data_IF_390918686322
#
_entry.id   IF_390918686322
#
_cell.length_a   1.000
_cell.length_b   1.000
_cell.length_c   1.000
_cell.angle_alpha   90.00
_cell.angle_beta   90.00
_cell.angle_gamma   90.00
#
_symmetry.space_group_name_H-M   'P 1'
#
loop_
_entity.id
_entity.type
_entity.pdbx_description
1 polymer ?
#
# COMPACT_ATOMS: atom_id res chain seq x y z
N UNK A 1 13.67 -7.08 -7.45
CA UNK A 1 12.58 -6.76 -6.88
C UNK A 1 11.10 -7.31 -8.00
N UNK A 2 10.61 -8.02 -8.49
CA UNK A 2 9.28 -7.96 -9.32
C UNK A 2 8.19 -7.31 -8.47
N UNK A 3 7.65 -6.37 -9.75
CA UNK A 3 6.34 -5.75 -8.91
C UNK A 3 5.50 -7.15 -8.64
N UNK A 4 4.33 -7.06 -8.13
CA UNK A 4 3.65 -7.68 -7.84
C UNK A 4 2.42 -7.77 -8.62
N UNK A 5 2.09 -8.97 -9.37
CA UNK A 5 0.98 -9.22 -10.43
C UNK A 5 -0.62 -8.29 -10.08
N UNK A 6 -0.95 -7.92 -10.95
CA UNK A 6 -2.05 -7.08 -10.87
C UNK A 6 -3.25 -8.11 -11.08
N UNK A 7 -4.29 -8.48 -9.82
CA UNK A 7 -5.61 -8.94 -10.13
C UNK A 7 -6.09 -8.41 -11.27
N UNK A 8 -7.00 -9.62 -11.94
CA UNK A 8 -7.07 -9.30 -13.11
C UNK A 8 -8.83 -8.54 -12.72
N UNK A 9 -8.99 -8.59 -11.60
CA UNK A 9 -10.85 -8.29 -11.49
C UNK A 9 -10.74 -6.63 -10.43
N UNK A 10 -9.04 -6.59 -10.11
CA UNK A 10 -9.23 -5.13 -10.19
C UNK A 10 -10.20 -4.26 -10.59
N UNK A 11 -10.12 -3.70 -11.67
CA UNK A 11 -10.74 -2.46 -12.10
C UNK A 11 -12.36 -2.90 -12.48
N UNK A 12 -12.84 -3.80 -12.10
CA UNK A 12 -14.45 -4.57 -11.73
C UNK A 12 -15.03 -3.31 -10.16
N UNK A 13 -16.17 -2.45 -10.96
CA UNK A 13 -16.98 -1.42 -10.06
C UNK A 13 -17.98 -2.65 -9.48
N UNK A 14 -17.35 -3.48 -8.43
CA UNK A 14 -17.88 -4.09 -7.29
C UNK A 14 -17.06 -4.14 -5.97
N UNK A 15 -17.71 -4.75 -4.86
CA UNK A 15 -16.68 -5.01 -3.92
C UNK A 15 -15.30 -5.77 -4.06
N UNK A 16 -15.40 -7.03 -4.97
CA UNK A 16 -14.74 -7.83 -5.15
C UNK A 16 -13.17 -6.84 -5.72
N UNK A 17 -13.55 -6.39 -6.58
CA UNK A 17 -13.02 -4.91 -7.38
C UNK A 17 -12.19 -4.08 -6.14
N UNK A 18 -13.15 -3.67 -5.29
CA UNK A 18 -12.29 -2.69 -4.64
C UNK A 18 -11.31 -3.85 -3.43
N UNK A 19 -11.66 -4.94 -3.17
CA UNK A 19 -11.00 -5.94 -2.37
C UNK A 19 -9.71 -6.14 -3.35
N UNK A 20 -9.79 -6.54 -4.05
CA UNK A 20 -8.27 -6.71 -5.19
C UNK A 20 -7.73 -5.63 -5.28
N UNK A 21 -8.50 -4.35 -5.56
CA UNK A 21 -7.10 -3.44 -5.10
C UNK A 21 -6.61 -2.87 -4.07
N UNK A 22 -7.50 -2.96 -3.26
CA UNK A 22 -7.15 -2.58 -1.68
C UNK A 22 -5.33 -3.89 -1.73
N UNK A 23 -5.91 -5.20 -2.01
CA UNK A 23 -4.76 -6.12 -1.58
C UNK A 23 -3.23 -6.02 -2.43
N UNK A 24 -3.89 -5.72 -3.80
CA UNK A 24 -2.73 -5.16 -4.73
C UNK A 24 -2.28 -3.63 -3.89
N UNK A 25 -2.56 -2.56 -3.34
CA UNK A 25 -2.08 -2.09 -2.84
C UNK A 25 -1.45 -2.23 -1.82
N UNK A 26 -1.68 -2.83 -0.74
CA UNK A 26 -0.60 -3.92 0.26
C UNK A 26 0.35 -4.66 -0.11
N UNK A 27 0.34 -5.29 -1.02
CA UNK A 27 1.54 -5.57 -1.61
C UNK A 27 2.33 -5.06 -2.39
N UNK A 28 2.18 -4.02 -2.98
CA UNK A 28 2.50 -2.79 -3.56
C UNK A 28 4.04 -2.31 -3.00
N UNK A 29 3.16 -1.78 -1.61
CA UNK A 29 3.72 -1.48 -0.93
C UNK A 29 5.60 -1.75 -0.29
N UNK A 30 5.84 -3.28 -0.28
CA UNK A 30 6.94 -3.22 -0.03
C UNK A 30 7.93 -3.51 -1.30
N UNK A 31 7.33 -3.51 -2.68
CA UNK A 31 7.96 -3.12 -4.12
C UNK A 31 8.37 -1.32 -3.86
N UNK A 32 7.45 -0.90 -3.37
CA UNK A 32 7.87 0.69 -3.68
C UNK A 32 8.97 1.02 -3.10
N UNK A 33 9.18 0.24 -1.66
CA UNK A 33 9.86 0.99 -0.79
C UNK A 33 11.67 -0.09 -1.20
N UNK A 34 11.45 -1.01 -1.48
CA UNK A 34 12.58 -1.73 -2.28
C UNK A 34 13.11 -1.26 -3.35
N UNK A 35 12.09 -0.80 -3.89
CA UNK A 35 13.05 -0.39 -5.38
C UNK A 35 13.05 1.28 -6.14
N UNK A 36 12.34 1.71 -4.91
CA UNK A 36 11.75 3.19 -5.21
C UNK A 36 11.10 3.78 -6.62
N UNK A 37 10.27 2.42 -7.00
CA UNK A 37 9.24 2.68 -8.23
C UNK A 37 7.91 2.74 -8.28
N UNK A 38 7.72 4.09 -8.11
CA UNK A 38 6.32 4.87 -7.26
C UNK A 38 4.91 4.82 -8.90
N UNK A 39 5.22 4.47 -9.83
CA UNK A 39 4.27 4.68 -10.83
C UNK A 39 3.08 4.51 -10.60
N UNK A 40 2.62 2.65 -9.55
CA UNK A 40 1.86 2.28 -10.05
C UNK A 40 1.06 3.27 -8.74
N UNK A 41 1.79 2.84 -7.61
CA UNK A 41 1.48 3.67 -6.28
C UNK A 41 0.92 5.31 -6.63
N UNK A 42 1.67 5.79 -7.45
CA UNK A 42 0.60 7.08 -7.80
C UNK A 42 -0.47 7.09 -8.57
N UNK A 43 -0.36 6.23 -9.73
CA UNK A 43 -1.39 5.93 -10.52
C UNK A 43 -2.82 5.48 -9.73
N UNK A 44 -2.82 4.92 -8.58
CA UNK A 44 -4.02 4.57 -7.81
C UNK A 44 -4.47 4.95 -6.36
N UNK A 45 -3.61 6.45 -6.20
CA UNK A 45 -3.77 7.03 -4.92
C UNK A 45 -4.55 8.80 -5.36
N UNK A 46 -5.55 9.62 -4.87
CA UNK A 46 -5.10 10.75 -4.72
C UNK A 46 -4.13 11.64 -3.99
N UNK A 47 -4.15 12.53 -4.84
CA UNK A 47 -2.77 13.61 -3.94
C UNK A 47 -3.34 14.02 -2.62
N UNK A 48 -4.42 14.36 -2.27
CA UNK A 48 -4.82 14.58 -0.88
C UNK A 48 -5.24 13.31 0.19
N UNK A 49 -4.33 12.46 -0.34
CA UNK A 49 -4.61 11.00 0.51
C UNK A 49 -3.22 11.36 1.50
N UNK A 50 -3.42 11.26 2.60
CA UNK A 50 -2.00 12.10 3.50
C UNK A 50 -1.17 10.74 3.58
N UNK A 51 -1.71 9.51 3.89
CA UNK A 51 -1.10 8.20 3.85
C UNK A 51 -0.16 8.03 2.48
N UNK A 52 -0.99 8.24 1.68
CA UNK A 52 0.05 7.57 0.38
C UNK A 52 0.69 8.61 0.14
N UNK A 53 0.77 9.73 0.08
CA UNK A 53 1.98 10.84 0.15
C UNK A 53 3.10 10.48 1.19
N UNK A 54 2.53 10.40 2.17
CA UNK A 54 3.84 10.41 3.40
C UNK A 54 4.42 9.10 2.72
N UNK A 55 4.62 8.04 2.35
CA UNK A 55 4.53 6.92 1.48
C UNK A 55 5.55 7.25 0.29
N UNK A 56 5.22 8.51 -0.58
CA UNK A 56 6.11 8.74 -1.37
C UNK A 56 7.02 9.70 -1.40
N UNK A 57 7.06 10.51 0.04
CA UNK A 57 7.79 10.98 0.25
C UNK A 57 9.19 10.46 0.86
N UNK A 58 8.62 9.37 1.77
CA UNK A 58 9.58 8.31 2.44
C UNK A 58 10.37 7.56 1.55
N UNK A 59 10.09 7.16 0.47
CA UNK A 59 10.35 6.44 -0.81
C UNK A 59 11.22 7.62 -1.31
N UNK A 60 10.84 8.50 -1.19
CA UNK A 60 11.75 9.52 -2.46
C UNK A 60 13.08 9.70 -1.70
N UNK A 61 12.93 9.95 -0.67
CA UNK A 61 14.02 10.55 0.23
C UNK A 61 14.69 9.59 0.67
N UNK A 62 14.42 8.05 0.80
CA UNK A 62 15.41 7.11 0.97
C UNK A 62 16.42 6.92 0.05
N UNK A 63 15.63 6.77 -1.38
CA UNK A 63 16.30 6.22 -2.39
C UNK A 63 16.91 7.31 -2.96
N UNK A 64 16.50 8.57 -2.70
CA UNK A 64 17.49 10.05 -3.19
C UNK A 64 18.86 10.29 -2.78
N UNK A 65 18.52 9.80 -1.23
CA UNK A 65 19.74 9.61 -0.11
C UNK A 65 20.76 8.66 -0.45
N UNK A 66 20.75 7.23 -1.43
CA UNK A 66 21.42 6.62 -1.74
C UNK A 66 20.94 5.13 -0.88
N UNK A 67 19.98 5.14 -0.07
CA UNK A 67 19.69 4.30 0.69
C UNK A 67 18.23 3.36 0.21
N UNK A 68 18.05 2.24 0.66
CA UNK A 68 17.47 1.06 0.43
C UNK A 68 16.29 0.28 1.22
N UNK A 69 15.76 -0.30 1.11
CA UNK A 69 15.02 -1.07 2.36
C UNK A 69 15.28 -2.66 1.33
N UNK A 70 15.35 -3.89 2.02
CA UNK A 70 15.89 -5.13 1.58
C UNK A 70 14.07 -5.63 0.95
N UNK A 71 13.94 -6.26 -0.06
CA UNK A 71 12.50 -7.29 -0.37
C UNK A 71 11.94 -7.78 0.62
N UNK A 72 10.76 -7.37 1.45
CA UNK A 72 10.35 -8.34 2.12
C UNK A 72 8.58 -8.25 1.82
N UNK A 73 7.87 -9.10 2.14
CA UNK A 73 6.34 -9.89 1.89
C UNK A 73 5.46 -9.24 3.04
N UNK A 74 4.13 -9.03 2.67
CA UNK A 74 2.94 -8.62 3.08
C UNK A 74 2.11 -10.03 3.28
N UNK A 75 1.67 -11.10 3.52
CA UNK A 75 0.71 -11.56 3.51
C UNK A 75 -0.25 -11.49 4.11
N UNK A 76 -1.29 -11.21 3.52
CA UNK A 76 -2.93 -11.33 3.56
C UNK A 76 -3.41 -12.05 3.85
N UNK A 77 -4.31 -11.88 5.09
CA UNK A 77 -5.27 -12.94 6.04
C UNK A 77 -6.77 -13.04 5.92
N UNK A 78 -6.76 -11.05 5.79
CA UNK A 78 -8.60 -11.06 6.05
C UNK A 78 -8.38 -9.82 5.28
N UNK A 79 -9.99 -9.91 4.55
CA UNK A 79 -10.48 -8.66 3.99
C UNK A 79 -11.69 -8.50 4.49
N UNK A 80 -12.20 -6.98 4.23
CA UNK A 80 -13.33 -6.87 4.05
C UNK A 80 -14.16 -5.58 3.61
N UNK A 81 -15.27 -5.11 3.27
CA UNK A 81 -15.39 -4.20 2.41
C UNK A 81 -17.06 -3.80 2.76
N UNK A 82 -16.97 -2.50 2.68
CA UNK A 82 -18.24 -2.38 3.22
C UNK A 82 -18.57 -0.73 2.27
N UNK A 83 -19.86 -0.86 2.05
CA UNK A 83 -20.54 0.33 0.91
C UNK A 83 -20.31 2.09 1.88
N UNK A 84 -20.24 2.73 1.03
CA UNK A 84 -20.11 4.03 1.57
C UNK A 84 -21.44 4.47 2.61
N UNK A 85 -21.12 4.96 4.03
CA UNK A 85 -22.11 5.75 4.67
C UNK A 85 -22.49 6.86 4.74
N UNK A 86 -23.91 6.70 5.33
CA UNK A 86 -24.32 8.08 4.91
C UNK A 86 -23.58 9.38 4.97
N UNK A 87 -23.98 10.24 4.15
CA UNK A 87 -23.22 11.85 3.84
C UNK A 87 -21.74 11.31 3.24
N UNK A 88 -21.34 10.02 2.68
CA UNK A 88 -19.60 9.33 2.17
C UNK A 88 -19.66 9.23 0.94
N UNK A 89 -19.08 9.71 0.03
CA UNK A 89 -18.73 9.18 -0.83
C UNK A 89 -17.52 7.67 -1.12
N UNK A 90 -17.11 7.53 -0.13
CA UNK A 90 -15.83 6.44 -0.11
C UNK A 90 -16.25 4.97 0.32
N UNK A 91 -16.12 4.17 -0.29
CA UNK A 91 -16.35 2.85 0.33
C UNK A 91 -14.95 2.06 1.50
N UNK A 92 -15.25 1.66 2.13
CA UNK A 92 -14.20 1.10 3.19
C UNK A 92 -13.96 -0.38 2.69
N UNK A 93 -12.37 -0.09 2.87
CA UNK A 93 -11.79 -1.67 2.65
C UNK A 93 -10.97 -1.99 4.06
N UNK A 94 -11.18 -3.05 4.87
CA UNK A 94 -9.65 -3.71 5.54
C UNK A 94 -9.15 -4.67 4.85
N UNK A 95 -7.64 -4.71 5.08
CA UNK A 95 -6.80 -5.24 4.58
C UNK A 95 -5.85 -5.71 6.04
N UNK A 96 -6.21 -7.04 6.36
CA UNK A 96 -5.53 -7.66 7.38
C UNK A 96 -4.24 -8.45 6.87
N UNK A 97 -2.80 -8.19 7.85
CA UNK A 97 -1.83 -9.14 6.89
C UNK A 97 -0.69 -8.91 7.79
N UNK A 98 0.03 -10.00 7.93
CA UNK A 98 1.32 -10.05 8.88
C UNK A 98 2.70 -9.58 7.97
N UNK A 99 3.20 -9.00 8.41
CA UNK A 99 4.65 -8.63 7.74
C UNK A 99 5.83 -9.19 8.17
N UNK A 100 6.69 -9.41 7.77
CA UNK A 100 8.15 -9.91 7.89
C UNK A 100 9.23 -9.26 8.33
N UNK A 101 9.84 -8.87 9.51
CA UNK A 101 11.49 -8.04 9.64
C UNK A 101 11.33 -7.29 8.19
N UNK A 102 11.77 -5.98 8.43
CA UNK A 102 12.38 -4.85 7.31
C UNK A 102 13.51 -4.41 7.61
N UNK A 103 14.50 -4.73 6.53
CA UNK A 103 15.71 -3.81 7.16
C UNK A 103 15.95 -3.74 6.13
N UNK A 104 16.03 -1.65 6.74
CA UNK A 104 16.24 -0.13 5.81
C UNK A 104 17.58 -0.15 5.98
N UNK A 105 18.19 0.67 4.91
CA UNK A 105 20.05 0.71 5.05
C UNK A 105 19.69 2.32 4.47
N UNK A 106 20.59 3.24 5.36
CA UNK A 106 20.75 4.62 4.68
C UNK A 106 21.88 5.13 3.86
N UNK A 107 22.41 4.12 3.14
CA UNK A 107 23.28 4.30 1.95
C UNK A 107 24.71 4.64 2.40
N UNK A 108 24.97 4.47 3.95
CA UNK A 108 26.51 5.12 4.45
C UNK A 108 27.23 3.85 4.73
N UNK A 109 26.66 3.07 4.82
CA UNK A 109 27.19 1.78 5.22
C UNK A 109 27.24 1.44 6.47
N UNK A 110 26.43 2.21 6.99
CA UNK A 110 26.19 1.94 8.44
C UNK A 110 24.71 0.46 8.56
N UNK A 111 25.49 0.02 9.75
CA UNK A 111 24.12 -0.78 9.86
C UNK A 111 22.55 -1.14 9.81
N UNK A 112 21.87 -1.59 9.17
CA UNK A 112 20.64 -1.50 8.68
C UNK A 112 19.56 -1.02 10.12
N UNK A 113 18.89 -0.38 10.31
CA UNK A 113 17.67 -0.10 11.04
C UNK A 113 16.56 -1.38 10.89
N UNK A 114 16.11 -1.66 11.77
CA UNK A 114 15.57 -3.51 11.51
C UNK A 114 14.06 -3.43 12.83
N UNK A 115 13.35 -3.28 11.70
CA UNK A 115 11.98 -2.90 12.20
C UNK A 115 11.34 -4.76 12.34
N UNK A 116 10.84 -5.28 13.67
CA UNK A 116 10.79 -6.45 13.92
C UNK A 116 9.39 -7.03 13.01
N UNK A 117 9.46 -8.35 13.16
CA UNK A 117 8.07 -8.65 12.16
C UNK A 117 7.04 -8.56 13.10
N UNK A 118 5.99 -8.16 12.05
CA UNK A 118 4.56 -8.00 12.61
C UNK A 118 3.34 -9.06 12.11
N UNK A 119 2.91 -9.76 13.26
CA UNK A 119 2.05 -10.68 13.14
C UNK A 119 0.78 -10.36 12.22
N UNK A 120 0.56 -9.30 13.07
CA UNK A 120 -1.29 -8.51 12.94
C UNK A 120 -1.27 -7.62 12.05
N UNK A 121 -1.61 -6.78 11.33
CA UNK A 121 -1.80 -5.28 10.99
C UNK A 121 -3.12 -5.35 10.12
N UNK A 122 -3.69 -3.99 10.65
CA UNK A 122 -4.87 -3.85 9.88
C UNK A 122 -4.47 -2.22 9.63
N UNK A 123 -5.26 -2.78 7.80
CA UNK A 123 -5.19 -0.84 7.13
C UNK A 123 -6.61 -1.09 6.93
N UNK A 124 -7.16 0.28 7.07
CA UNK A 124 -8.54 0.50 6.89
C UNK A 124 -8.15 1.59 5.63
N UNK A 125 -8.71 1.11 4.52
CA UNK A 125 -8.75 2.01 3.05
C UNK A 125 -9.72 3.16 3.05
N UNK A 126 -9.71 4.13 2.37
CA UNK A 126 -11.02 4.55 2.49
C UNK A 126 -10.38 5.05 0.38
N UNK A 127 -11.65 4.29 -0.46
CA UNK A 127 -11.37 4.26 -2.26
C UNK A 127 -12.99 4.41 -2.58
N UNK A 128 -12.86 4.81 -3.74
CA UNK A 128 -13.91 5.34 -4.46
C UNK A 128 -13.88 4.79 -5.92
N UNK A 129 -14.72 4.15 -6.82
CA UNK A 129 -14.84 3.91 -8.44
C UNK A 129 -14.46 5.06 -8.71
N UNK A 130 -13.53 5.39 -9.82
CA UNK A 130 -13.60 6.81 -10.80
C UNK A 130 -12.90 6.45 -12.07
N UNK A 131 -13.44 6.72 -12.94
CA UNK A 131 -12.72 6.62 -14.08
C UNK A 131 -12.07 5.07 -14.75
N UNK A 132 -12.96 4.28 -14.26
CA UNK A 132 -12.65 2.70 -14.95
C UNK A 132 -12.02 1.89 -13.99
N UNK A 133 -11.12 2.68 -12.61
CA UNK A 133 -10.83 1.91 -11.36
C UNK A 133 -11.32 2.43 -10.27
N UNK A 134 -10.28 2.01 -9.32
CA UNK A 134 -11.01 2.33 -7.72
C UNK A 134 -9.49 3.15 -7.50
N UNK A 135 -9.58 3.91 -6.64
CA UNK A 135 -8.74 5.41 -6.41
C UNK A 135 -8.63 5.31 -5.02
N UNK A 136 -7.10 5.09 -4.41
CA UNK A 136 -6.83 5.25 -2.14
C UNK A 136 -7.33 6.53 -2.97
N UNK A 137 -8.16 7.25 -1.67
CA UNK A 137 -8.05 8.38 -0.86
C UNK A 137 -7.52 8.70 0.60
N UNK A 138 -7.76 7.77 1.04
CA UNK A 138 -7.32 7.26 2.49
C UNK A 138 -6.90 6.06 2.65
N UNK A 139 -5.71 6.42 3.75
CA UNK A 139 -5.12 4.97 4.46
C UNK A 139 -5.12 4.99 6.16
N UNK A 140 -5.36 4.04 7.05
CA UNK A 140 -4.78 4.35 8.18
C UNK A 140 -4.55 2.99 8.90
N UNK A 141 -3.92 2.90 9.59
CA UNK A 141 -3.21 1.73 10.22
C UNK A 141 -3.34 1.49 11.57
N UNK A 142 -3.95 0.23 11.85
CA UNK A 142 -4.60 -0.15 13.50
C UNK A 142 -4.00 -1.05 14.16
#
# INVERSE_FOLDING_TARGET
>A
MAAPERPGNMDEDSPEGAVATGSYFVQLYPYVYATGDLEQWRAMTRQDCLFCGSVITNVTSLHDSGGWVDPWVHTITETGYSDPGPGSEYSRVDIVFSQEAVYTYDGTGAPPEIEDPKPRTLLILAMRYEDGHWIIRGGQVK
#
